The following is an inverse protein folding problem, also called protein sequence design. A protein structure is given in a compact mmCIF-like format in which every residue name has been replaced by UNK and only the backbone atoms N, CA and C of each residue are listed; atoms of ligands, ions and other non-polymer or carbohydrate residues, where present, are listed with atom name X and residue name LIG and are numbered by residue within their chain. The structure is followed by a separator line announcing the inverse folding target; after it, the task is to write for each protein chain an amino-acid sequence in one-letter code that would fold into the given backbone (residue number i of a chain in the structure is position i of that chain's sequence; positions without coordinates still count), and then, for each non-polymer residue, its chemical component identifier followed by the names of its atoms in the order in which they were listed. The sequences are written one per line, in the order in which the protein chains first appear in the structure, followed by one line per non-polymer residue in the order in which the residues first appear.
data_IF_166093865168
#
_entry.id   IF_166093865168
#
_cell.length_a   1.000
_cell.length_b   1.000
_cell.length_c   1.000
_cell.angle_alpha   90.00
_cell.angle_beta   90.00
_cell.angle_gamma   90.00
#
_symmetry.space_group_name_H-M   'P 1'
#
loop_
_entity.id
_entity.type
_entity.pdbx_description
1 polymer ?
#
# COMPACT_ATOMS: atom_id res chain seq x y z
N UNK A 1 -31.56 -42.98 82.87
CA UNK A 1 -32.37 -43.48 81.75
C UNK A 1 -31.51 -42.65 80.73
N UNK A 2 -31.50 -43.72 79.01
CA UNK A 2 -31.05 -42.98 77.86
C UNK A 2 -30.34 -41.76 77.84
N UNK A 3 -29.47 -41.64 76.53
CA UNK A 3 -29.11 -42.57 75.37
C UNK A 3 -28.30 -41.83 74.73
N UNK A 4 -27.41 -42.33 74.02
CA UNK A 4 -26.79 -41.81 72.21
C UNK A 4 -25.75 -40.64 72.23
N UNK A 5 -24.68 -41.15 72.32
CA UNK A 5 -24.33 -40.96 70.65
C UNK A 5 -23.69 -40.41 69.85
N UNK A 6 -22.80 -39.46 69.53
CA UNK A 6 -22.59 -39.50 68.03
C UNK A 6 -21.00 -38.83 68.39
N UNK A 7 -19.64 -38.81 68.03
CA UNK A 7 -18.79 -37.66 67.68
C UNK A 7 -19.05 -37.03 66.59
N UNK A 8 -18.39 -35.36 66.96
CA UNK A 8 -18.36 -34.41 65.75
C UNK A 8 -17.23 -34.47 65.06
N UNK A 9 -17.99 -34.52 63.72
CA UNK A 9 -17.20 -34.67 62.70
C UNK A 9 -16.98 -33.33 61.93
N UNK A 10 -15.82 -33.12 61.75
CA UNK A 10 -15.48 -31.66 61.09
C UNK A 10 -16.33 -30.94 59.78
N UNK A 11 -16.38 -29.84 59.78
CA UNK A 11 -16.77 -29.08 58.63
C UNK A 11 -16.15 -27.75 58.56
N UNK A 12 -15.06 -27.99 57.75
CA UNK A 12 -14.36 -26.64 57.11
C UNK A 12 -15.26 -25.43 56.77
N UNK A 13 -14.54 -24.06 56.97
CA UNK A 13 -14.68 -23.03 56.11
C UNK A 13 -14.98 -21.86 57.01
N UNK A 14 -14.12 -20.67 56.14
CA UNK A 14 -14.53 -19.50 56.10
C UNK A 14 -13.87 -18.00 56.24
N UNK A 15 -12.72 -18.17 56.34
CA UNK A 15 -12.00 -16.83 56.55
C UNK A 15 -12.61 -15.83 55.48
N UNK A 16 -12.93 -14.79 55.95
CA UNK A 16 -13.28 -13.24 55.82
C UNK A 16 -13.19 -12.14 54.50
N UNK A 17 -14.32 -12.00 54.70
CA UNK A 17 -14.75 -10.14 54.42
C UNK A 17 -14.39 -9.63 52.99
N UNK A 18 -15.07 -9.59 52.17
CA UNK A 18 -15.91 -8.67 51.31
C UNK A 18 -15.81 -7.48 51.63
N UNK A 19 -15.36 -6.23 51.74
CA UNK A 19 -16.22 -5.21 51.79
C UNK A 19 -14.96 -4.46 50.46
N UNK A 20 -15.26 -3.84 49.21
CA UNK A 20 -16.51 -3.79 48.84
C UNK A 20 -16.62 -2.09 47.87
N UNK A 21 -16.59 -2.11 46.83
CA UNK A 21 -17.42 -0.67 46.19
C UNK A 21 -17.43 -1.03 44.81
N UNK A 22 -18.84 -1.03 44.37
CA UNK A 22 -19.62 -0.87 43.46
C UNK A 22 -19.27 -0.25 42.41
N UNK A 23 -18.74 0.14 41.05
CA UNK A 23 -18.29 0.90 39.85
C UNK A 23 -19.34 -0.08 38.68
N UNK A 24 -20.43 1.00 38.21
CA UNK A 24 -21.50 1.34 37.52
C UNK A 24 -21.45 -0.11 36.37
N UNK A 25 -22.27 -1.00 35.71
CA UNK A 25 -22.74 -1.34 34.91
C UNK A 25 -23.02 -0.81 33.88
N UNK A 26 -21.66 -0.30 32.43
CA UNK A 26 -22.31 0.36 31.26
C UNK A 26 -21.27 0.48 30.22
N UNK A 27 -20.49 -0.40 29.93
CA UNK A 27 -19.47 -0.33 28.88
C UNK A 27 -19.59 -1.80 28.56
N UNK A 28 -20.01 -1.63 26.73
CA UNK A 28 -20.15 -2.74 25.84
C UNK A 28 -19.24 -4.00 26.03
N UNK A 29 -19.86 -4.90 25.73
CA UNK A 29 -19.09 -6.12 25.08
C UNK A 29 -18.62 -6.32 24.17
N UNK A 30 -17.71 -5.22 23.77
CA UNK A 30 -16.38 -5.39 22.53
C UNK A 30 -16.58 -6.80 22.37
N UNK A 31 -17.65 -7.53 21.52
CA UNK A 31 -16.62 -8.55 20.86
C UNK A 31 -15.78 -8.04 19.70
N UNK A 32 -14.58 -8.54 20.44
CA UNK A 32 -13.25 -7.95 19.37
C UNK A 32 -14.12 -9.35 18.34
N UNK A 33 -14.50 -8.96 17.25
CA UNK A 33 -14.20 -9.77 15.84
C UNK A 33 -13.11 -8.95 15.60
N UNK A 34 -12.20 -9.84 15.58
CA UNK A 34 -10.55 -9.63 14.28
C UNK A 34 -10.93 -8.95 13.26
N UNK A 35 -11.42 -7.99 13.27
CA UNK A 35 -11.41 -6.44 11.78
C UNK A 35 -10.00 -6.82 11.72
N UNK A 36 -9.65 -8.52 10.77
CA UNK A 36 -8.44 -8.24 9.61
C UNK A 36 -9.19 -6.94 8.61
N UNK A 37 -7.80 -6.47 8.55
CA UNK A 37 -7.92 -5.32 6.98
C UNK A 37 -8.21 -6.49 6.29
N UNK A 38 -8.96 -5.90 5.40
CA UNK A 38 -9.30 -6.93 4.10
C UNK A 38 -7.79 -6.88 3.08
N UNK A 39 -7.71 -7.91 2.60
CA UNK A 39 -6.01 -7.98 1.94
C UNK A 39 -6.72 -7.38 0.57
N UNK A 40 -5.80 -6.56 -0.02
CA UNK A 40 -6.03 -5.69 -1.16
C UNK A 40 -6.26 -6.86 -2.32
N UNK A 41 -6.63 -6.45 -3.27
CA UNK A 41 -7.30 -7.32 -4.65
C UNK A 41 -5.45 -6.58 -5.27
N UNK A 42 -5.19 -7.85 -6.32
CA UNK A 42 -4.29 -7.62 -6.93
C UNK A 42 -4.24 -6.28 -7.84
N UNK A 43 -3.10 -5.53 -7.83
CA UNK A 43 -2.89 -4.36 -8.92
C UNK A 43 -2.58 -4.39 -10.33
N UNK A 44 -2.98 -3.77 -11.77
CA UNK A 44 -2.19 -4.43 -12.74
C UNK A 44 -2.00 -2.67 -13.14
N UNK A 45 -0.55 -2.77 -13.18
CA UNK A 45 -0.06 -1.53 -13.56
C UNK A 45 -0.55 -1.62 -15.37
N UNK A 46 -1.08 -0.84 -15.86
CA UNK A 46 -1.21 -0.53 -17.37
C UNK A 46 -0.68 1.20 -17.77
N UNK A 47 0.44 0.77 -18.79
CA UNK A 47 0.68 2.22 -19.12
C UNK A 47 -0.18 2.59 -20.30
N UNK A 48 -0.76 3.72 -20.13
CA UNK A 48 -1.73 4.48 -21.42
C UNK A 48 -0.74 4.70 -22.63
N UNK A 49 -1.29 5.87 -23.58
CA UNK A 49 -0.40 6.25 -24.51
C UNK A 49 0.60 7.30 -23.92
N UNK A 50 1.26 7.43 -24.44
CA UNK A 50 2.81 8.56 -23.93
C UNK A 50 4.31 7.94 -24.36
N UNK A 51 4.50 6.41 -24.09
CA UNK A 51 5.62 5.55 -24.68
C UNK A 51 6.02 5.93 -25.80
N UNK A 52 7.08 6.58 -26.77
CA UNK A 52 7.30 7.08 -28.23
C UNK A 52 7.90 5.61 -28.85
N UNK A 53 8.55 4.45 -28.09
CA UNK A 53 8.49 3.30 -28.40
C UNK A 53 8.98 1.98 -27.48
N UNK A 54 9.70 0.91 -27.92
CA UNK A 54 10.23 0.20 -27.03
C UNK A 54 10.99 0.02 -27.49
N UNK A 55 12.74 0.28 -26.45
CA UNK A 55 14.26 0.46 -27.31
C UNK A 55 14.41 -1.62 -28.14
N UNK A 56 14.90 -1.60 -28.81
CA UNK A 56 15.47 -3.00 -29.12
C UNK A 56 16.73 -3.51 -28.79
N UNK A 57 17.08 -4.45 -28.07
CA UNK A 57 18.22 -4.88 -27.60
C UNK A 57 18.86 -5.61 -29.03
N UNK A 58 20.31 -5.63 -28.71
CA UNK A 58 20.92 -6.48 -29.41
C UNK A 58 20.78 -7.59 -29.54
N UNK A 59 20.23 -8.42 -28.70
CA UNK A 59 19.58 -9.84 -28.92
C UNK A 59 18.44 -10.26 -29.63
N UNK A 60 17.62 -8.45 -30.06
CA UNK A 60 16.55 -8.60 -30.56
C UNK A 60 15.21 -8.61 -29.46
N UNK A 61 15.26 -8.64 -28.54
CA UNK A 61 14.74 -9.02 -27.36
C UNK A 61 13.71 -7.02 -26.98
N UNK A 62 13.01 -7.07 -26.52
CA UNK A 62 12.46 -5.96 -26.28
C UNK A 62 12.47 -5.24 -24.67
N UNK A 63 13.48 -4.34 -25.05
CA UNK A 63 13.89 -3.08 -24.27
C UNK A 63 12.90 -2.72 -23.27
N UNK A 64 13.55 -1.75 -22.41
CA UNK A 64 12.62 -1.12 -21.62
C UNK A 64 12.01 0.22 -22.89
N UNK A 65 10.49 0.85 -21.98
CA UNK A 65 9.84 1.58 -22.28
C UNK A 65 10.65 3.18 -22.99
N UNK A 66 10.53 4.14 -23.93
CA UNK A 66 11.29 4.97 -24.38
C UNK A 66 10.57 6.23 -24.18
N UNK A 67 10.15 7.07 -22.99
CA UNK A 67 9.76 8.45 -22.86
C UNK A 67 10.54 9.92 -23.07
N UNK A 68 10.03 10.48 -24.58
CA UNK A 68 10.74 11.47 -24.75
C UNK A 68 10.04 13.08 -24.31
N UNK A 69 10.74 13.62 -24.18
CA UNK A 69 10.42 15.17 -23.46
C UNK A 69 9.33 15.81 -24.57
N UNK A 70 8.17 16.34 -24.07
CA UNK A 70 7.11 16.84 -24.45
C UNK A 70 5.92 16.10 -24.91
N UNK A 71 6.29 14.64 -24.13
CA UNK A 71 4.69 14.08 -24.19
C UNK A 71 4.08 13.89 -22.84
N UNK A 72 2.78 13.92 -22.67
CA UNK A 72 1.66 13.48 -22.21
C UNK A 72 2.11 11.88 -21.88
N UNK A 73 2.08 11.46 -20.41
CA UNK A 73 2.20 10.09 -19.79
C UNK A 73 1.02 9.84 -19.19
N UNK A 74 0.64 8.85 -19.41
CA UNK A 74 -0.66 8.09 -18.52
C UNK A 74 0.25 6.94 -18.08
N UNK A 75 -0.30 6.82 -16.40
CA UNK A 75 -0.52 5.34 -15.75
C UNK A 75 -1.57 5.08 -14.76
N UNK A 76 -2.02 3.89 -15.30
CA UNK A 76 -3.13 3.16 -14.49
C UNK A 76 -2.83 2.26 -13.44
N UNK A 77 -3.52 2.51 -12.41
CA UNK A 77 -3.16 1.13 -11.54
C UNK A 77 -4.79 0.83 -11.33
N UNK A 78 -4.99 -0.89 -11.99
CA UNK A 78 -6.29 -0.82 -11.71
C UNK A 78 -6.51 -2.19 -11.07
N UNK A 79 -7.48 -2.08 -9.77
CA UNK A 79 -7.46 -3.50 -9.03
C UNK A 79 -8.12 -4.92 -9.92
N UNK A 80 -7.45 -5.81 -9.45
CA UNK A 80 -8.12 -7.28 -10.65
C UNK A 80 -9.44 -7.31 -9.99
N UNK A 81 -10.08 -7.06 -9.04
CA UNK A 81 -11.35 -7.75 -8.28
C UNK A 81 -11.54 -6.25 -7.64
N UNK A 82 -13.20 -6.04 -7.80
CA UNK A 82 -13.47 -4.76 -7.11
C UNK A 82 -12.82 -4.85 -5.43
N UNK A 83 -12.16 -3.31 -4.92
CA UNK A 83 -12.18 -3.33 -3.55
C UNK A 83 -13.32 -3.22 -2.77
N UNK A 84 -13.77 -4.53 -2.04
CA UNK A 84 -14.48 -4.49 -1.14
C UNK A 84 -14.03 -4.15 0.28
N UNK A 85 -15.05 -2.98 0.71
CA UNK A 85 -15.22 -2.16 2.20
C UNK A 85 -14.67 -0.69 1.92
N UNK A 86 -15.31 0.16 3.33
CA UNK A 86 -15.15 1.33 3.16
C UNK A 86 -13.75 2.22 2.66
N UNK A 87 -12.68 1.31 3.34
CA UNK A 87 -11.19 1.77 3.09
C UNK A 87 -10.70 2.14 1.67
N UNK A 88 -10.64 3.30 1.13
CA UNK A 88 -10.33 3.33 -0.32
C UNK A 88 -8.52 3.23 -0.57
N UNK A 89 -7.93 2.66 -0.62
CA UNK A 89 -6.45 2.48 -0.27
C UNK A 89 -5.68 4.16 -0.88
N UNK A 90 -4.40 4.19 -0.57
CA UNK A 90 -3.91 5.15 -1.41
C UNK A 90 -2.85 4.88 -1.99
N UNK A 91 -2.04 5.93 -3.33
CA UNK A 91 -1.41 5.24 -3.63
C UNK A 91 0.50 6.56 -3.80
N UNK A 92 1.36 5.26 -3.32
CA UNK A 92 2.51 7.04 -3.70
C UNK A 92 3.35 5.96 -4.50
N UNK A 93 4.36 6.70 -5.50
CA UNK A 93 5.10 7.09 -6.52
C UNK A 93 6.56 7.15 -6.53
N UNK A 94 7.37 6.67 -6.59
CA UNK A 94 8.74 6.83 -6.48
C UNK A 94 9.64 6.37 -7.85
N UNK A 95 10.52 7.08 -7.60
CA UNK A 95 11.69 7.44 -9.02
C UNK A 95 13.02 7.20 -8.59
N UNK A 96 13.71 5.88 -9.37
CA UNK A 96 14.79 5.54 -8.83
C UNK A 96 15.84 5.45 -10.00
N UNK A 97 16.56 7.20 -10.14
CA UNK A 97 17.74 6.77 -11.70
C UNK A 97 18.31 5.50 -11.68
N UNK A 98 18.43 4.91 -12.59
CA UNK A 98 19.63 3.64 -13.00
C UNK A 98 18.92 2.14 -11.93
N UNK A 99 17.91 2.46 -11.18
CA UNK A 99 17.26 1.57 -10.58
C UNK A 99 18.08 1.12 -8.90
N UNK A 100 18.89 2.44 -9.17
CA UNK A 100 19.50 2.65 -7.64
C UNK A 100 18.41 3.13 -6.27
N UNK A 101 18.23 2.31 -5.29
CA UNK A 101 17.46 2.51 -4.01
C UNK A 101 18.20 3.49 -3.58
N UNK A 102 19.32 4.01 -3.29
CA UNK A 102 20.02 5.01 -2.03
C UNK A 102 19.24 6.36 -2.85
N UNK A 103 19.36 6.30 -4.43
CA UNK A 103 19.23 7.09 -5.05
C UNK A 103 16.96 7.80 -5.52
N UNK A 104 16.67 7.03 -4.39
CA UNK A 104 15.04 6.72 -4.88
C UNK A 104 14.45 8.42 -4.60
N UNK A 105 13.26 9.09 -5.09
CA UNK A 105 12.82 9.77 -4.36
C UNK A 105 11.35 9.13 -4.17
N UNK A 106 10.22 10.06 -3.82
CA UNK A 106 9.36 9.90 -4.10
C UNK A 106 8.68 11.22 -5.02
N UNK A 107 8.00 11.15 -5.70
CA UNK A 107 7.58 11.55 -7.20
C UNK A 107 6.57 12.43 -6.60
N UNK A 108 6.33 13.65 -6.57
CA UNK A 108 4.69 14.62 -6.49
C UNK A 108 4.29 15.11 -7.59
N UNK A 109 3.40 13.85 -7.64
CA UNK A 109 2.55 14.14 -9.04
C UNK A 109 1.93 15.26 -8.86
N UNK A 110 1.65 16.23 -9.70
CA UNK A 110 0.94 17.10 -10.09
C UNK A 110 -0.64 17.42 -9.06
N UNK A 111 -1.47 18.65 -9.26
CA UNK A 111 -2.67 18.63 -8.68
C UNK A 111 -3.52 17.79 -9.66
N UNK A 112 -4.38 17.16 -9.55
CA UNK A 112 -5.24 16.81 -10.79
C UNK A 112 -4.50 15.74 -11.48
N UNK A 113 -3.20 15.50 -10.87
CA UNK A 113 -2.72 14.26 -12.14
C UNK A 113 -3.36 12.95 -11.83
N UNK A 114 -4.00 11.93 -10.27
CA UNK A 114 -4.59 11.31 -9.88
C UNK A 114 -6.04 11.77 -10.32
N UNK A 115 -6.76 10.49 -11.18
CA UNK A 115 -8.02 11.06 -11.63
C UNK A 115 -8.92 10.54 -10.67
N UNK A 116 -10.52 10.94 -10.96
CA UNK A 116 -11.50 10.78 -9.84
C UNK A 116 -11.71 9.30 -9.61
N UNK A 117 -10.80 8.27 -10.34
CA UNK A 117 -10.84 6.97 -10.23
C UNK A 117 -10.10 6.50 -8.85
N UNK A 118 -10.00 7.39 -8.10
CA UNK A 118 -10.38 6.55 -5.97
C UNK A 118 -11.12 6.33 -5.38
N UNK A 119 -12.37 6.44 -6.39
CA UNK A 119 -13.49 5.59 -6.53
C UNK A 119 -13.53 4.36 -7.08
N UNK A 120 -13.65 2.97 -6.49
CA UNK A 120 -13.86 1.73 -6.45
C UNK A 120 -11.85 1.24 -6.57
N UNK A 121 -11.16 2.64 -6.59
CA UNK A 121 -9.73 2.29 -6.03
C UNK A 121 -8.65 2.09 -7.43
N UNK A 122 -9.16 2.59 -9.01
CA UNK A 122 -8.68 2.77 -10.00
C UNK A 122 -7.65 4.04 -9.71
N UNK A 123 -6.55 4.07 -9.66
CA UNK A 123 -5.31 5.10 -9.58
C UNK A 123 -5.12 5.19 -11.13
N UNK A 124 -5.34 6.78 -11.58
CA UNK A 124 -4.92 6.85 -13.17
C UNK A 124 -3.92 8.21 -12.95
N UNK A 125 -2.92 8.21 -13.24
CA UNK A 125 -1.21 9.27 -12.95
C UNK A 125 -1.37 9.83 -14.62
N UNK A 126 -1.94 11.02 -14.73
CA UNK A 126 -1.89 11.53 -16.47
C UNK A 126 -1.64 13.17 -15.85
N UNK A 127 0.08 13.32 -16.35
CA UNK A 127 0.67 14.38 -16.57
C UNK A 127 1.77 14.50 -18.06
N UNK A 128 1.88 15.84 -17.87
CA UNK A 128 3.32 15.72 -18.81
C UNK A 128 4.44 15.45 -18.20
N UNK A 129 5.36 14.89 -19.42
CA UNK A 129 6.65 13.73 -18.56
C UNK A 129 7.28 14.72 -17.77
N UNK A 130 7.51 16.57 -18.26
CA UNK A 130 8.48 17.11 -17.57
C UNK A 130 7.74 17.73 -16.43
N UNK A 131 6.75 17.65 -15.99
CA UNK A 131 6.29 17.57 -14.34
C UNK A 131 6.75 16.86 -13.63
N UNK A 132 7.22 15.08 -14.05
CA UNK A 132 8.21 14.62 -12.80
C UNK A 132 9.00 14.89 -13.07
N UNK A 133 9.62 16.24 -12.69
CA UNK A 133 10.96 16.24 -13.19
C UNK A 133 12.09 15.37 -12.72
N UNK A 134 11.84 14.25 -13.86
CA UNK A 134 12.75 13.25 -14.03
C UNK A 134 14.16 14.04 -15.28
N UNK A 135 15.22 13.81 -14.94
CA UNK A 135 16.50 14.33 -15.56
C UNK A 135 16.77 12.96 -17.19
N UNK A 136 16.75 13.41 -17.77
CA UNK A 136 17.30 12.12 -19.22
C UNK A 136 18.29 10.98 -18.58
N UNK A 137 17.52 9.64 -18.37
CA UNK A 137 18.59 8.78 -18.61
C UNK A 137 17.48 7.74 -18.12
N UNK A 138 18.04 6.19 -17.65
CA UNK A 138 17.37 4.92 -17.03
C UNK A 138 16.45 5.26 -16.20
N UNK A 139 15.50 5.39 -15.79
CA UNK A 139 14.52 5.08 -14.72
C UNK A 139 13.57 3.97 -14.23
N UNK A 140 13.56 3.66 -12.87
CA UNK A 140 12.34 2.56 -12.87
C UNK A 140 10.86 3.93 -11.71
N UNK A 141 10.42 3.15 -12.06
CA UNK A 141 9.28 4.23 -10.84
C UNK A 141 8.73 2.58 -9.82
N UNK A 142 8.35 2.60 -9.04
CA UNK A 142 7.39 2.11 -8.01
C UNK A 142 6.68 2.33 -7.54
N UNK A 143 5.42 1.87 -8.06
CA UNK A 143 3.87 2.06 -7.78
C UNK A 143 3.68 1.58 -6.38
N UNK A 144 3.17 2.07 -5.13
CA UNK A 144 3.21 1.47 -4.37
C UNK A 144 1.30 1.88 -3.13
N UNK A 145 0.34 0.91 -3.49
CA UNK A 145 -0.73 0.70 -2.94
C UNK A 145 -0.85 0.02 -2.19
N UNK A 146 -1.56 0.82 -1.71
CA UNK A 146 -1.66 0.22 0.22
C UNK A 146 -2.79 0.88 1.11
N UNK A 147 -3.38 0.59 2.62
CA UNK A 147 -3.88 1.19 3.40
C UNK A 147 -3.12 2.42 3.21
N UNK A 148 -3.56 3.88 4.02
CA UNK A 148 -3.06 4.96 3.37
C UNK A 148 -1.94 5.16 4.79
N UNK A 149 -2.11 4.91 5.52
CA UNK A 149 -1.35 4.98 7.49
C UNK A 149 -0.18 4.09 7.20
N UNK A 150 -0.14 2.51 5.53
CA UNK A 150 0.80 1.94 5.86
C UNK A 150 2.03 2.12 4.57
N UNK A 151 1.28 3.09 3.41
CA UNK A 151 2.32 3.74 3.07
C UNK A 151 3.71 4.20 3.65
N UNK A 152 4.50 3.98 2.86
CA UNK A 152 5.72 4.04 2.81
C UNK A 152 6.40 5.31 2.87
N UNK A 153 6.45 6.41 3.41
CA UNK A 153 7.29 7.75 3.43
C UNK A 153 8.65 8.02 2.45
N UNK A 154 9.36 6.98 2.99
CA UNK A 154 10.83 6.73 2.11
C UNK A 154 11.26 5.95 1.17
N UNK A 155 11.66 6.08 0.42
CA UNK A 155 12.18 5.75 -1.20
C UNK A 155 12.77 3.73 -0.83
N UNK A 156 14.15 4.05 0.52
CA UNK A 156 14.36 2.72 0.74
C UNK A 156 13.69 1.72 1.28
N UNK A 157 12.33 2.48 2.20
CA UNK A 157 11.24 1.31 2.22
C UNK A 157 10.61 0.53 1.17
N UNK A 158 10.17 1.29 0.64
CA UNK A 158 9.86 0.83 -0.88
C UNK A 158 10.35 -0.08 -1.92
N UNK A 159 11.52 -0.17 -2.05
CA UNK A 159 12.47 -0.90 -2.85
C UNK A 159 12.51 -2.20 -1.83
N UNK A 160 12.56 -2.07 -0.69
CA UNK A 160 12.58 -3.87 0.23
C UNK A 160 11.19 -4.23 0.54
N UNK A 161 9.94 -3.53 0.00
CA UNK A 161 8.85 -4.23 0.15
C UNK A 161 8.39 -5.04 -0.48
N UNK A 162 8.32 -6.12 -0.32
CA UNK A 162 7.58 -7.17 -1.13
C UNK A 162 6.18 -7.57 -0.92
N UNK A 163 5.29 -7.53 -2.02
CA UNK A 163 3.70 -7.55 -1.78
C UNK A 163 3.32 -8.32 -0.63
N UNK A 164 2.52 -7.68 0.67
CA UNK A 164 3.02 -8.30 2.01
C UNK A 164 1.23 -7.36 2.35
N UNK A 165 0.85 -8.05 3.76
CA UNK A 165 -0.59 -7.82 4.18
C UNK A 165 -0.77 -5.98 3.87
N UNK A 166 -1.89 -5.87 2.60
CA UNK A 166 -2.32 -4.87 2.51
C UNK A 166 -1.24 -3.88 2.09
N UNK A 167 -0.47 -4.00 1.36
CA UNK A 167 0.74 -3.62 0.52
C UNK A 167 0.53 -3.65 -0.72
N UNK A 168 0.62 -3.51 -2.59
CA UNK A 168 1.06 -4.12 -2.97
C UNK A 168 1.93 -3.39 -3.86
N UNK A 169 3.30 -3.81 -4.77
CA UNK A 169 4.28 -3.32 -5.14
C UNK A 169 4.16 -3.24 -6.79
N UNK A 170 4.31 -2.45 -7.97
CA UNK A 170 4.22 -2.71 -9.36
C UNK A 170 5.72 -1.73 -9.59
N UNK A 171 6.31 -2.18 -10.85
CA UNK A 171 7.34 -1.36 -10.98
C UNK A 171 7.52 -1.52 -12.47
N UNK A 172 8.05 -0.28 -13.16
CA UNK A 172 7.70 0.27 -14.40
C UNK A 172 9.35 0.45 -14.72
N UNK A 173 9.91 0.11 -15.50
CA UNK A 173 11.22 0.93 -16.04
C UNK A 173 11.25 1.07 -17.57
N UNK A 174 11.93 1.91 -17.72
CA UNK A 174 11.88 2.95 -18.47
C UNK A 174 12.91 3.71 -19.16
N UNK A 175 13.65 4.38 -20.39
CA UNK A 175 14.51 5.48 -20.23
C UNK A 175 14.13 6.36 -20.62
N UNK A 176 14.34 7.64 -20.47
CA UNK A 176 13.79 9.29 -20.72
C UNK A 176 14.76 9.75 -21.45
N UNK A 177 14.65 10.01 -22.46
CA UNK A 177 15.24 10.80 -23.67
C UNK A 177 15.64 12.42 -24.01
N UNK A 178 16.02 12.94 -24.38
CA UNK A 178 15.81 14.36 -24.79
C UNK A 178 15.42 14.43 -25.85
N UNK A 179 14.38 15.18 -26.33
CA UNK A 179 13.76 16.08 -28.07
C UNK A 179 14.49 16.68 -28.46
N UNK A 180 16.15 17.03 -27.98
CA UNK A 180 16.73 17.60 -28.97
C UNK A 180 17.76 16.57 -29.37
N UNK A 181 18.17 15.52 -28.89
CA UNK A 181 19.29 14.51 -29.06
C UNK A 181 19.02 13.66 -30.47
N UNK A 182 17.58 13.51 -30.99
CA UNK A 182 16.91 12.90 -31.88
C UNK A 182 17.29 14.04 -32.99
N UNK A 183 17.50 15.26 -33.62
CA UNK A 183 17.37 15.97 -34.24
C UNK A 183 18.89 15.96 -35.48
#
# INVERSE_FOLDING_TARGET
GDAAVLVPTLARRRWWWSVGAAVALAAGVVLAFGLRAPALPHYGLEHGPGATGIRKQADGSDGPLVYESGIQVTWTMRPDTAVEGDAVPGLVVFAYPDADPERGRMLELPPGSLGDGALEGVFQVSTPFEALGLAPGAWTLVFVVGAKEALPSDPGAAWVIRDGRGIQVEQLEFVHEDAEELR
#
